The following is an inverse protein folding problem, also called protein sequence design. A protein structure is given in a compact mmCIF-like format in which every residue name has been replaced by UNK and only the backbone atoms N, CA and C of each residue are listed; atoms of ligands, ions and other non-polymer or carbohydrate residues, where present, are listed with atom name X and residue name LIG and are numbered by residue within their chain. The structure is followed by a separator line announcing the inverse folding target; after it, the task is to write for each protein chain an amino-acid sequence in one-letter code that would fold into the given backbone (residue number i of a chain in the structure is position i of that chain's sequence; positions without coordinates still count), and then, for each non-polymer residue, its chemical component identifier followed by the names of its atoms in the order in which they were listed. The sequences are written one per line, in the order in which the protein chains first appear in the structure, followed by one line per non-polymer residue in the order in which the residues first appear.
data_IF_340400408632
#
_entry.id   IF_340400408632
#
_cell.length_a   1.000
_cell.length_b   1.000
_cell.length_c   1.000
_cell.angle_alpha   90.00
_cell.angle_beta   90.00
_cell.angle_gamma   90.00
#
_symmetry.space_group_name_H-M   'P 1'
#
loop_
_entity.id
_entity.type
_entity.pdbx_description
1 polymer ?
#
# COMPACT_ATOMS: atom_id res chain seq x y z
N UNK A 1 -14.40 1.47 9.70
CA UNK A 1 -15.91 1.90 10.24
C UNK A 1 -15.81 3.26 10.27
N UNK A 2 -16.42 4.20 9.28
CA UNK A 2 -16.71 5.41 9.14
C UNK A 2 -17.46 5.48 11.01
N UNK A 3 -16.55 6.66 11.68
CA UNK A 3 -17.19 6.99 12.86
C UNK A 3 -18.37 8.12 12.45
N UNK A 4 -19.73 7.83 11.85
CA UNK A 4 -20.85 9.10 11.44
C UNK A 4 -21.48 9.06 13.25
N UNK A 5 -21.82 10.34 12.82
CA UNK A 5 -23.10 11.00 13.95
C UNK A 5 -23.89 9.68 14.63
N UNK A 6 -23.71 9.02 15.76
CA UNK A 6 -24.82 7.91 15.79
C UNK A 6 -25.38 8.47 17.25
N UNK A 7 -26.55 8.52 17.64
CA UNK A 7 -27.73 8.52 18.97
C UNK A 7 -27.13 7.49 19.70
N UNK A 8 -26.58 7.64 20.79
CA UNK A 8 -26.48 6.63 22.21
C UNK A 8 -27.35 6.73 23.07
N UNK A 9 -27.65 5.13 23.87
CA UNK A 9 -28.83 6.02 24.80
C UNK A 9 -28.37 6.30 25.72
N UNK A 10 -27.32 6.66 26.26
CA UNK A 10 -26.62 7.27 26.89
C UNK A 10 -25.73 7.99 26.95
N UNK A 11 -25.29 9.54 27.54
CA UNK A 11 -24.14 10.13 27.19
C UNK A 11 -22.79 9.48 27.04
N UNK A 12 -22.05 10.51 25.81
CA UNK A 12 -20.76 9.68 25.42
C UNK A 12 -20.29 10.80 24.54
N UNK A 13 -18.73 11.16 25.51
CA UNK A 13 -17.64 11.94 25.45
C UNK A 13 -17.27 11.73 23.90
N UNK A 14 -17.37 12.29 22.87
CA UNK A 14 -16.95 12.67 21.52
C UNK A 14 -17.20 14.70 21.08
N UNK A 15 -15.95 14.43 20.27
CA UNK A 15 -16.29 16.02 19.58
C UNK A 15 -17.33 16.09 18.47
N UNK A 16 -18.43 15.34 17.91
CA UNK A 16 -19.21 15.16 17.25
C UNK A 16 -20.79 15.47 18.07
N UNK A 17 -20.94 15.89 19.49
CA UNK A 17 -22.22 15.66 20.41
C UNK A 17 -21.45 17.11 21.08
N UNK A 18 -22.81 17.25 22.19
CA UNK A 18 -22.23 18.44 23.41
C UNK A 18 -22.79 17.76 24.47
N UNK A 19 -23.05 16.03 24.76
CA UNK A 19 -23.22 15.12 25.89
C UNK A 19 -22.03 15.59 27.11
N UNK A 20 -21.01 16.11 26.64
CA UNK A 20 -19.85 16.45 27.74
C UNK A 20 -20.06 17.94 27.64
N UNK A 21 -19.69 18.77 28.65
CA UNK A 21 -18.92 19.80 28.91
C UNK A 21 -17.51 19.89 29.53
N UNK A 22 -16.21 20.95 28.87
CA UNK A 22 -15.09 20.63 29.44
C UNK A 22 -14.53 19.99 29.76
N UNK A 23 -14.66 18.30 28.90
CA UNK A 23 -14.15 16.86 28.65
C UNK A 23 -13.88 16.77 27.22
N UNK A 24 -12.69 16.29 27.03
CA UNK A 24 -12.38 16.51 25.70
C UNK A 24 -11.31 14.40 25.77
N UNK A 25 -11.57 13.85 24.43
CA UNK A 25 -10.82 12.63 24.29
C UNK A 25 -10.72 12.59 22.91
N UNK A 26 -9.08 12.53 22.53
CA UNK A 26 -8.31 12.41 21.34
C UNK A 26 -7.47 11.11 21.10
N UNK A 27 -6.86 11.39 19.66
CA UNK A 27 -5.40 10.63 19.89
C UNK A 27 -4.50 10.76 18.75
N UNK A 28 -3.62 10.95 18.68
CA UNK A 28 -2.30 11.38 17.69
C UNK A 28 -2.02 10.27 17.36
N UNK A 29 -2.00 9.92 16.05
CA UNK A 29 -1.53 8.62 15.57
C UNK A 29 0.24 9.31 14.87
N UNK A 30 0.60 8.05 14.92
CA UNK A 30 1.92 7.97 14.59
C UNK A 30 1.82 6.84 14.06
N UNK A 31 2.09 7.10 12.55
CA UNK A 31 2.44 5.66 12.01
C UNK A 31 3.10 5.58 10.77
N UNK A 32 4.05 4.51 10.88
CA UNK A 32 5.58 4.50 9.92
C UNK A 32 5.55 2.89 9.26
N UNK A 33 6.35 3.23 8.08
CA UNK A 33 6.37 1.92 7.33
C UNK A 33 7.32 1.04 7.10
N UNK A 34 7.51 0.20 7.69
CA UNK A 34 8.95 -0.36 7.66
C UNK A 34 8.87 -1.27 6.11
N UNK A 35 10.07 -2.61 6.22
CA UNK A 35 10.01 -3.14 4.89
C UNK A 35 8.77 -4.24 4.82
N UNK A 36 8.57 -4.91 6.39
CA UNK A 36 7.51 -6.00 5.87
C UNK A 36 6.49 -5.66 6.92
N UNK A 37 6.26 -4.70 7.61
CA UNK A 37 5.70 -3.81 8.63
C UNK A 37 5.07 -2.54 8.54
N UNK A 38 3.97 -2.27 9.09
CA UNK A 38 3.25 -0.96 9.12
C UNK A 38 2.99 -1.21 10.59
N UNK A 39 4.30 0.43 11.23
CA UNK A 39 3.60 0.41 12.88
C UNK A 39 3.07 1.29 13.04
N UNK A 40 1.62 1.35 13.85
CA UNK A 40 0.66 2.02 14.58
C UNK A 40 1.51 2.32 15.90
N UNK A 41 1.80 3.15 16.27
CA UNK A 41 1.99 4.06 17.25
C UNK A 41 0.93 4.96 17.93
N UNK A 42 0.21 5.03 18.79
CA UNK A 42 -1.18 5.80 18.86
C UNK A 42 -0.93 6.17 20.36
N UNK A 43 -0.86 7.66 20.51
CA UNK A 43 -1.17 8.18 21.81
C UNK A 43 -2.60 9.02 22.21
N UNK A 44 -3.00 8.47 22.86
CA UNK A 44 -4.35 8.78 23.26
C UNK A 44 -4.10 10.38 24.69
N UNK A 45 -5.15 10.99 24.27
CA UNK A 45 -5.24 12.00 25.37
C UNK A 45 -6.67 11.92 25.79
N UNK A 46 -6.95 12.17 26.88
CA UNK A 46 -8.02 12.09 27.56
C UNK A 46 -7.99 13.31 29.01
N UNK A 47 -8.75 13.90 28.81
CA UNK A 47 -9.24 14.91 29.46
C UNK A 47 -10.54 14.98 30.07
N UNK A 48 -10.75 14.08 30.83
CA UNK A 48 -11.84 13.33 31.95
C UNK A 48 -11.08 13.13 32.80
N UNK A 49 -11.27 13.25 34.51
CA UNK A 49 -10.46 12.48 35.60
C UNK A 49 -11.80 10.98 35.86
N UNK A 50 -13.33 11.36 35.82
CA UNK A 50 -14.08 10.36 35.81
C UNK A 50 -13.84 9.00 35.00
N UNK A 51 -13.53 9.32 33.54
CA UNK A 51 -13.20 7.83 32.80
C UNK A 51 -11.88 7.58 32.78
N UNK A 52 -10.99 8.41 33.28
CA UNK A 52 -9.41 8.63 33.75
C UNK A 52 -9.49 6.82 34.84
N UNK A 53 -9.89 7.55 35.70
CA UNK A 53 -10.21 6.69 37.14
C UNK A 53 -11.01 5.14 36.47
N UNK A 54 -12.02 4.87 35.85
CA UNK A 54 -12.81 3.85 35.48
C UNK A 54 -11.42 2.83 34.88
N UNK A 55 -10.99 3.74 33.55
CA UNK A 55 -9.48 2.59 33.69
C UNK A 55 -9.17 2.10 34.36
N UNK A 56 -8.25 3.12 35.32
CA UNK A 56 -7.43 3.23 36.20
C UNK A 56 -7.77 1.58 37.37
N UNK A 57 -8.83 1.59 37.31
CA UNK A 57 -9.41 0.58 38.12
C UNK A 57 -9.89 -0.84 37.46
N UNK A 58 -10.36 -0.47 36.31
CA UNK A 58 -9.67 -1.33 35.27
C UNK A 58 -11.59 -1.63 34.88
N UNK A 59 -12.40 -0.50 35.12
CA UNK A 59 -13.48 -0.73 34.51
C UNK A 59 -13.99 -0.52 33.35
N UNK A 60 -13.32 0.08 32.12
CA UNK A 60 -13.05 0.62 31.42
C UNK A 60 -11.59 0.43 30.36
N UNK A 61 -11.31 0.11 29.16
CA UNK A 61 -10.48 0.12 28.36
C UNK A 61 -10.46 0.80 27.10
N UNK A 62 -8.80 1.30 26.69
CA UNK A 62 -9.01 2.03 25.27
C UNK A 62 -9.03 0.70 24.72
N UNK A 63 -9.87 1.07 23.29
CA UNK A 63 -10.11 0.36 22.37
C UNK A 63 -9.51 0.95 20.83
N UNK A 64 -8.76 0.42 20.10
CA UNK A 64 -8.00 0.89 18.58
C UNK A 64 -8.83 0.00 18.21
N UNK A 65 -9.80 0.20 17.02
CA UNK A 65 -9.97 -0.61 15.68
C UNK A 65 -9.62 0.21 14.15
N UNK A 66 -8.52 -0.76 13.79
CA UNK A 66 -8.12 -0.46 12.28
C UNK A 66 -8.40 -2.09 11.59
N UNK A 67 -9.08 -1.01 10.26
CA UNK A 67 -9.54 -1.51 8.97
C UNK A 67 -9.35 -1.14 7.97
N UNK A 68 -8.40 -2.08 7.31
CA UNK A 68 -8.86 -1.99 5.69
C UNK A 68 -9.51 -2.71 4.77
N UNK A 69 -10.42 -2.19 4.32
CA UNK A 69 -12.36 -2.88 3.45
C UNK A 69 -11.06 -3.47 2.75
N UNK A 70 -10.18 -2.88 1.91
CA UNK A 70 -9.33 -3.79 0.59
C UNK A 70 -9.11 -5.32 1.02
N UNK A 71 -8.68 -5.49 1.81
CA UNK A 71 -7.77 -6.65 2.59
C UNK A 71 -8.69 -7.41 2.90
N UNK A 72 -9.72 -6.93 3.65
CA UNK A 72 -10.73 -7.72 4.39
C UNK A 72 -10.05 -7.25 5.89
N UNK A 73 -8.63 -7.07 6.05
CA UNK A 73 -8.60 -6.96 7.31
C UNK A 73 -9.04 -5.82 8.51
N UNK A 74 -9.23 -6.65 9.43
CA UNK A 74 -10.14 -5.63 10.60
C UNK A 74 -9.24 -6.56 12.07
N UNK A 75 -8.70 -5.42 12.70
CA UNK A 75 -8.08 -5.51 13.94
C UNK A 75 -9.05 -4.80 15.55
N UNK A 76 -8.87 -4.98 16.59
CA UNK A 76 -9.29 -4.42 18.17
C UNK A 76 -8.06 -5.08 18.83
N UNK A 77 -7.56 -3.78 18.91
CA UNK A 77 -6.41 -3.68 19.98
C UNK A 77 -7.09 -2.91 20.92
N UNK A 78 -6.77 -3.74 22.36
CA UNK A 78 -7.21 -3.19 24.11
C UNK A 78 -5.73 -2.72 24.30
N UNK A 79 -6.08 -1.82 25.21
CA UNK A 79 -4.77 -0.96 25.76
C UNK A 79 -5.04 -0.34 27.28
N UNK A 80 -4.57 -0.38 28.25
CA UNK A 80 -4.96 0.19 29.32
C UNK A 80 -3.88 1.26 29.78
N UNK A 81 -2.56 1.56 28.57
CA UNK A 81 -2.18 3.01 28.87
C UNK A 81 -2.04 4.16 28.01
N UNK A 82 -2.14 4.81 28.23
CA UNK A 82 -2.25 5.74 26.88
C UNK A 82 -1.22 5.59 25.49
N UNK A 83 -0.73 4.86 26.41
CA UNK A 83 0.49 4.79 24.34
C UNK A 83 0.16 3.41 23.83
N UNK A 84 -0.19 3.05 22.97
CA UNK A 84 0.03 1.35 22.27
C UNK A 84 0.36 1.91 21.00
N UNK A 85 1.00 0.55 20.83
CA UNK A 85 1.99 0.86 19.22
C UNK A 85 1.49 -0.94 18.81
N UNK A 86 0.95 -0.93 17.87
CA UNK A 86 0.94 -1.91 17.12
C UNK A 86 1.60 -2.49 15.48
N UNK A 87 2.44 -3.48 15.07
CA UNK A 87 3.27 -3.89 14.48
C UNK A 87 2.05 -4.66 13.32
N UNK A 88 1.68 -4.59 11.78
CA UNK A 88 0.46 -5.41 11.31
C UNK A 88 1.37 -5.54 9.87
N UNK A 89 1.46 -6.44 9.71
CA UNK A 89 2.07 -7.01 8.17
C UNK A 89 1.94 -6.55 7.08
N UNK A 90 2.51 -5.95 6.29
CA UNK A 90 2.40 -5.04 5.20
C UNK A 90 1.81 -6.15 4.44
N UNK A 91 1.56 -7.01 4.14
CA UNK A 91 1.02 -8.01 2.96
C UNK A 91 -0.40 -7.98 3.45
N UNK A 92 -0.64 -7.65 4.79
CA UNK A 92 -2.60 -7.74 5.26
C UNK A 92 -3.07 -6.28 5.07
N UNK A 93 -2.04 -5.26 4.61
CA UNK A 93 -2.97 -3.84 4.35
C UNK A 93 -2.71 -3.40 2.68
N UNK A 94 -3.80 -2.66 2.04
CA UNK A 94 -3.18 -1.89 1.05
C UNK A 94 -4.38 -1.50 0.90
N UNK A 95 -4.21 -0.12 0.37
CA UNK A 95 -5.04 0.96 0.04
C UNK A 95 -5.25 2.05 1.15
N UNK A 96 -6.49 2.44 1.70
CA UNK A 96 -6.81 3.23 2.21
C UNK A 96 -7.52 2.05 3.93
N UNK A 97 -6.42 2.69 4.85
CA UNK A 97 -6.63 1.80 6.13
C UNK A 97 -7.21 3.21 6.84
N UNK A 98 -8.17 2.45 7.85
CA UNK A 98 -8.80 3.87 8.84
C UNK A 98 -8.53 3.25 10.02
N UNK A 99 -8.37 4.30 10.73
CA UNK A 99 -8.01 3.74 12.38
C UNK A 99 -9.34 4.52 13.45
N UNK A 100 -9.92 4.03 13.87
CA UNK A 100 -10.90 4.62 15.20
C UNK A 100 -10.26 4.76 16.73
N UNK A 101 -10.71 5.20 17.33
CA UNK A 101 -10.12 5.06 19.34
C UNK A 101 -11.03 5.45 20.10
N UNK A 102 -11.74 4.13 20.48
CA UNK A 102 -12.99 4.70 21.77
C UNK A 102 -12.42 4.33 23.35
N UNK A 103 -13.20 4.58 24.01
CA UNK A 103 -13.40 4.33 25.35
C UNK A 103 -14.22 2.91 25.57
N UNK A 104 -14.10 2.01 25.98
CA UNK A 104 -15.38 0.76 25.99
C UNK A 104 -15.21 0.30 27.60
N UNK A 105 -16.80 0.08 28.18
CA UNK A 105 -17.02 -0.33 29.63
C UNK A 105 -16.32 -2.03 29.37
N UNK A 106 -15.56 -2.49 30.26
CA UNK A 106 -15.13 -3.84 30.24
C UNK A 106 -15.95 -4.80 31.11
N UNK A 107 -16.56 -4.19 32.21
CA UNK A 107 -17.66 -4.89 32.75
C UNK A 107 -19.17 -3.51 32.53
N UNK A 108 -20.03 -4.58 33.41
CA UNK A 108 -21.47 -3.75 33.27
C UNK A 108 -20.69 -2.95 34.83
N UNK A 109 -21.77 -1.32 34.34
CA UNK A 109 -21.34 -0.08 34.87
C UNK A 109 -22.65 0.46 35.79
N UNK A 110 -23.37 0.07 36.90
CA UNK A 110 -24.27 0.70 36.97
C UNK A 110 -24.28 1.89 37.74
N UNK A 111 -25.51 2.74 37.66
CA UNK A 111 -25.29 4.15 37.61
C UNK A 111 -24.61 4.91 37.03
N UNK A 112 -23.83 4.75 36.13
CA UNK A 112 -22.87 6.25 35.83
C UNK A 112 -23.41 7.01 35.60
N UNK A 113 -22.55 8.23 35.82
CA UNK A 113 -22.26 9.19 36.46
C UNK A 113 -20.99 9.99 36.09
N UNK A 114 -21.36 11.59 34.99
CA UNK A 114 -20.36 12.15 35.03
C UNK A 114 -20.13 13.70 35.23
N UNK A 115 -19.65 14.10 36.76
CA UNK A 115 -20.13 15.65 36.50
C UNK A 115 -19.54 16.87 35.71
N UNK A 116 -19.10 16.06 34.16
CA UNK A 116 -18.90 16.75 33.08
C UNK A 116 -19.76 16.89 32.32
N UNK A 117 -20.87 16.05 32.68
CA UNK A 117 -22.03 15.67 31.79
C UNK A 117 -22.75 17.36 31.32
N UNK A 118 -23.54 17.53 30.13
CA UNK A 118 -24.41 18.47 29.78
C UNK A 118 -25.74 18.85 30.81
N UNK A 119 -25.90 19.95 30.99
CA UNK A 119 -27.08 20.42 32.18
C UNK A 119 -28.36 19.31 31.76
N UNK A 120 -28.66 18.55 30.32
CA UNK A 120 -29.77 18.09 30.14
C UNK A 120 -29.75 16.73 30.65
N UNK A 121 -28.49 15.99 31.35
CA UNK A 121 -28.36 15.04 31.77
C UNK A 121 -28.29 15.10 33.60
N UNK A 122 -28.52 16.46 34.11
CA UNK A 122 -28.44 16.43 35.45
C UNK A 122 -29.13 15.49 36.49
N UNK A 123 -29.10 14.88 37.36
CA UNK A 123 -28.96 14.48 38.26
C UNK A 123 -29.77 12.94 37.70
N UNK A 124 -29.30 12.67 36.44
CA UNK A 124 -29.94 11.07 35.75
C UNK A 124 -28.34 10.11 35.68
N UNK A 125 -28.75 8.85 35.99
CA UNK A 125 -27.62 7.88 36.20
C UNK A 125 -27.93 7.01 34.74
N UNK A 126 -26.85 6.63 34.56
CA UNK A 126 -27.28 5.22 33.22
C UNK A 126 -26.56 4.11 33.33
N UNK A 127 -27.46 3.12 33.11
CA UNK A 127 -26.99 1.24 33.45
C UNK A 127 -25.67 1.07 31.83
N UNK A 128 -24.55 1.47 31.89
CA UNK A 128 -23.80 0.52 31.01
C UNK A 128 -23.39 -0.79 30.83
N UNK A 129 -24.07 -1.61 29.84
CA UNK A 129 -23.54 -3.05 29.84
C UNK A 129 -21.82 -2.61 28.94
N UNK A 130 -21.31 -4.03 29.31
CA UNK A 130 -20.01 -4.44 28.78
C UNK A 130 -19.76 -4.57 27.74
N UNK A 131 -18.92 -3.83 27.02
CA UNK A 131 -18.90 -3.15 25.62
C UNK A 131 -19.78 -2.08 24.86
N UNK A 132 -20.06 -1.25 26.19
CA UNK A 132 -20.76 0.19 26.02
C UNK A 132 -19.46 1.05 25.64
N UNK A 133 -19.91 1.66 24.58
CA UNK A 133 -18.69 2.81 24.34
C UNK A 133 -18.47 4.27 25.17
N UNK A 134 -17.61 4.75 26.48
CA UNK A 134 -18.10 5.76 26.90
C UNK A 134 -17.37 6.79 26.04
N UNK A 135 -16.47 6.67 25.51
CA UNK A 135 -15.81 8.10 24.60
C UNK A 135 -15.70 7.34 22.95
N UNK A 136 -15.53 8.51 22.22
CA UNK A 136 -15.19 8.50 21.14
C UNK A 136 -14.07 9.34 20.50
N UNK A 137 -12.81 8.78 20.63
CA UNK A 137 -11.11 9.75 19.97
C UNK A 137 -11.23 10.48 18.81
N UNK A 138 -11.89 10.08 17.62
CA UNK A 138 -11.89 9.96 16.88
C UNK A 138 -11.77 9.15 15.57
N UNK A 139 -11.17 9.62 14.29
CA UNK A 139 -10.68 8.92 13.43
C UNK A 139 -9.76 9.07 12.45
N UNK A 140 -8.85 8.68 12.62
CA UNK A 140 -8.01 8.70 10.80
C UNK A 140 -8.28 7.81 9.96
N UNK A 141 -7.11 8.26 8.51
CA UNK A 141 -6.81 7.20 7.44
C UNK A 141 -5.89 7.91 7.24
N UNK A 142 -5.21 6.29 6.59
CA UNK A 142 -3.79 6.85 5.79
C UNK A 142 -3.84 5.69 5.20
N UNK A 143 -3.71 6.36 3.59
CA UNK A 143 -3.19 5.68 2.29
C UNK A 143 -1.72 4.30 2.43
N UNK A 144 -2.32 3.39 3.03
CA UNK A 144 -1.25 2.80 2.66
C UNK A 144 -1.21 1.98 0.97
N UNK A 145 -0.29 2.70 0.39
CA UNK A 145 -0.26 1.96 -1.05
C UNK A 145 1.37 1.22 -0.71
N UNK A 146 0.74 -0.44 -1.32
CA UNK A 146 2.20 -1.46 -1.13
C UNK A 146 3.16 -0.53 -2.26
N UNK A 147 4.19 -0.11 -2.08
CA UNK A 147 5.17 0.60 -3.06
C UNK A 147 5.49 -1.02 -4.00
N UNK A 148 4.38 -1.63 -4.46
CA UNK A 148 4.94 -2.34 -5.74
C UNK A 148 5.25 -1.43 -6.67
N UNK A 149 6.69 -1.32 -6.42
CA UNK A 149 7.38 -0.35 -7.30
C UNK A 149 6.87 -0.38 -9.11
N UNK A 150 5.68 -0.36 -9.45
CA UNK A 150 5.54 -0.89 -10.79
C UNK A 150 5.18 0.53 -11.93
N UNK A 151 5.79 1.50 -11.22
CA UNK A 151 5.69 2.69 -12.35
C UNK A 151 7.09 3.05 -12.02
N UNK A 152 7.69 2.44 -11.31
CA UNK A 152 9.34 3.09 -11.30
C UNK A 152 9.98 1.45 -11.70
N UNK A 153 10.14 0.23 -11.77
CA UNK A 153 10.68 -0.29 -12.26
C UNK A 153 10.09 -0.67 -13.70
N UNK A 154 10.91 -0.36 -15.06
CA UNK A 154 10.76 -0.33 -16.35
C UNK A 154 9.93 -2.24 -16.60
N UNK A 155 10.42 -2.81 -15.97
CA UNK A 155 10.15 -4.28 -16.29
C UNK A 155 8.37 -4.28 -16.07
N UNK A 156 7.88 -3.82 -15.11
CA UNK A 156 6.37 -3.73 -15.07
C UNK A 156 5.39 -3.31 -15.75
N UNK A 157 6.09 -2.62 -16.33
CA UNK A 157 5.13 -2.29 -18.32
C UNK A 157 4.61 -3.00 -18.96
N UNK A 158 6.03 -3.94 -18.61
CA UNK A 158 5.76 -5.28 -19.40
C UNK A 158 4.48 -6.58 -19.26
N UNK A 159 4.02 -6.77 -20.20
CA UNK A 159 2.94 -8.08 -20.06
C UNK A 159 3.78 -9.20 -20.74
N UNK A 160 3.94 -10.34 -20.12
CA UNK A 160 4.67 -11.45 -21.09
C UNK A 160 3.44 -12.30 -21.05
N UNK A 161 3.01 -13.02 -22.30
CA UNK A 161 1.75 -13.26 -22.54
C UNK A 161 1.85 -14.89 -23.39
N UNK A 162 0.91 -15.63 -23.44
CA UNK A 162 1.10 -16.87 -24.19
C UNK A 162 0.48 -16.34 -25.83
N UNK A 163 1.05 -17.02 -26.59
CA UNK A 163 0.39 -16.77 -27.99
C UNK A 163 -0.90 -17.84 -28.24
N UNK A 164 -2.06 -17.03 -28.40
CA UNK A 164 -3.12 -18.51 -28.80
C UNK A 164 -3.07 -19.09 -30.13
N UNK A 165 -2.49 -18.79 -30.86
CA UNK A 165 -2.01 -19.61 -32.45
C UNK A 165 -1.32 -20.36 -32.21
N UNK A 166 -1.14 -21.11 -32.28
CA UNK A 166 0.11 -22.60 -32.69
C UNK A 166 1.10 -22.60 -33.45
N UNK A 167 0.90 -21.69 -34.67
CA UNK A 167 1.58 -21.24 -35.89
C UNK A 167 2.58 -20.26 -35.67
N UNK A 168 2.58 -19.56 -34.65
CA UNK A 168 3.66 -18.69 -34.42
C UNK A 168 4.66 -18.86 -34.19
N UNK A 169 5.94 -19.27 -34.33
CA UNK A 169 6.77 -19.17 -33.43
C UNK A 169 7.85 -18.06 -32.69
N UNK A 170 7.98 -16.78 -33.41
CA UNK A 170 8.30 -15.48 -33.19
C UNK A 170 8.19 -14.91 -31.81
N UNK A 171 8.74 -13.62 -31.26
CA UNK A 171 8.19 -13.30 -30.68
C UNK A 171 7.26 -12.00 -30.68
N UNK A 172 6.70 -11.25 -30.27
CA UNK A 172 5.61 -10.19 -30.53
C UNK A 172 5.96 -9.57 -29.53
N UNK A 173 5.43 -8.20 -30.39
CA UNK A 173 5.45 -7.30 -29.12
C UNK A 173 4.16 -6.10 -29.94
N UNK A 174 3.53 -5.33 -28.82
CA UNK A 174 2.17 -4.91 -28.94
C UNK A 174 2.36 -3.52 -28.10
N UNK A 175 2.01 -2.52 -28.66
CA UNK A 175 1.97 -1.06 -27.73
C UNK A 175 0.85 -0.64 -27.63
N UNK A 176 -0.37 -1.18 -28.09
CA UNK A 176 -1.85 -0.98 -28.11
C UNK A 176 -2.31 -0.99 -27.30
N UNK A 177 -1.93 -1.54 -25.92
CA UNK A 177 -2.49 -1.75 -24.36
C UNK A 177 -1.94 -0.62 -23.60
N UNK A 178 -2.37 -0.65 -22.04
CA UNK A 178 -1.84 -0.04 -21.39
C UNK A 178 -0.45 -0.68 -20.66
N UNK A 179 -0.09 -1.73 -21.25
CA UNK A 179 1.27 -2.18 -20.88
C UNK A 179 2.03 -2.76 -22.20
N UNK A 180 3.14 -3.06 -22.67
CA UNK A 180 3.28 -3.56 -23.58
C UNK A 180 3.47 -4.94 -24.04
N UNK A 181 2.85 -5.58 -24.62
CA UNK A 181 2.36 -6.98 -24.55
C UNK A 181 3.74 -7.43 -25.47
N UNK A 182 4.39 -8.87 -24.31
CA UNK A 182 5.35 -9.54 -25.07
C UNK A 182 4.93 -10.95 -25.60
N UNK A 183 4.38 -11.57 -26.31
CA UNK A 183 4.11 -13.12 -26.81
C UNK A 183 4.88 -13.74 -27.04
N UNK A 184 4.88 -15.15 -26.78
CA UNK A 184 5.92 -16.04 -26.70
C UNK A 184 5.69 -17.25 -27.19
N UNK A 185 5.27 -18.11 -28.03
CA UNK A 185 5.27 -19.35 -28.59
C UNK A 185 4.98 -20.17 -27.37
N UNK A 186 4.08 -21.29 -27.13
CA UNK A 186 3.59 -22.08 -26.33
C UNK A 186 4.75 -22.88 -25.56
N UNK A 187 5.83 -23.34 -25.75
CA UNK A 187 6.76 -23.81 -25.24
C UNK A 187 8.09 -22.83 -24.62
N UNK A 188 8.35 -21.81 -25.41
CA UNK A 188 8.91 -20.74 -24.65
C UNK A 188 8.47 -19.82 -23.53
N UNK A 189 6.71 -19.73 -23.59
CA UNK A 189 6.24 -19.11 -22.71
C UNK A 189 6.20 -20.35 -21.16
N UNK A 190 6.07 -21.59 -21.51
CA UNK A 190 6.11 -22.21 -20.00
C UNK A 190 7.18 -22.43 -19.58
N UNK A 191 8.19 -22.43 -20.34
CA UNK A 191 9.68 -22.65 -20.01
C UNK A 191 10.15 -20.97 -18.88
N UNK A 192 9.57 -19.93 -19.70
CA UNK A 192 9.52 -18.41 -18.78
C UNK A 192 9.12 -18.56 -18.00
N UNK A 193 7.53 -18.91 -17.33
CA UNK A 193 6.77 -19.25 -16.54
C UNK A 193 7.47 -20.06 -15.25
N UNK A 194 7.89 -21.24 -15.58
CA UNK A 194 8.73 -21.93 -14.54
C UNK A 194 9.98 -21.23 -13.78
N UNK A 195 10.93 -20.47 -14.77
CA UNK A 195 12.34 -19.69 -14.85
C UNK A 195 11.70 -18.29 -13.86
N UNK A 196 10.57 -17.92 -14.42
CA UNK A 196 10.64 -16.06 -13.63
C UNK A 196 10.40 -16.66 -12.52
N UNK A 197 10.21 -17.75 -11.62
CA UNK A 197 9.67 -17.63 -10.43
C UNK A 197 11.03 -17.43 -9.47
N UNK A 198 12.13 -17.47 -10.28
CA UNK A 198 13.39 -17.72 -9.45
C UNK A 198 13.77 -16.28 -9.70
N UNK A 199 14.43 -15.14 -8.68
CA UNK A 199 14.70 -14.01 -8.96
C UNK A 199 16.47 -14.02 -9.90
N UNK A 200 16.91 -14.98 -9.33
CA UNK A 200 18.25 -15.77 -10.39
C UNK A 200 17.80 -15.01 -11.74
N UNK A 201 17.49 -15.54 -12.28
CA UNK A 201 16.94 -15.17 -13.76
C UNK A 201 16.14 -14.34 -14.25
N UNK A 202 16.10 -13.27 -13.37
CA UNK A 202 15.08 -11.95 -13.75
C UNK A 202 16.23 -11.08 -14.60
N UNK A 203 17.72 -11.05 -13.95
CA UNK A 203 18.90 -9.99 -15.13
C UNK A 203 18.33 -10.77 -16.68
N UNK A 204 18.41 -12.16 -16.89
CA UNK A 204 18.72 -12.51 -17.98
C UNK A 204 17.26 -12.49 -19.04
N UNK A 205 15.92 -12.53 -18.36
CA UNK A 205 15.00 -12.10 -18.98
C UNK A 205 14.88 -10.47 -19.34
N UNK A 206 15.08 -9.36 -18.22
CA UNK A 206 15.53 -8.47 -18.80
C UNK A 206 16.00 -7.94 -19.95
N UNK A 207 17.49 -9.08 -20.25
CA UNK A 207 18.03 -8.43 -21.66
C UNK A 207 17.57 -9.32 -22.56
N UNK A 208 16.88 -10.37 -22.71
CA UNK A 208 16.50 -10.90 -23.74
C UNK A 208 14.88 -10.56 -24.25
N UNK A 209 14.20 -10.44 -23.51
CA UNK A 209 13.13 -10.04 -23.44
C UNK A 209 12.47 -8.92 -23.70
N UNK A 210 12.93 -7.45 -22.46
CA UNK A 210 12.50 -6.21 -22.09
C UNK A 210 13.10 -5.61 -22.89
N UNK A 211 14.83 -5.81 -23.14
CA UNK A 211 15.60 -4.90 -23.64
C UNK A 211 15.36 -4.84 -25.52
N UNK A 212 14.56 -5.52 -26.10
CA UNK A 212 14.53 -5.66 -27.38
C UNK A 212 13.00 -5.33 -27.51
N UNK A 213 12.35 -5.04 -26.75
CA UNK A 213 10.95 -4.76 -26.77
C UNK A 213 11.20 -3.04 -26.14
N UNK A 214 12.21 -2.73 -25.67
CA UNK A 214 12.30 -1.30 -25.41
C UNK A 214 13.10 -0.62 -26.63
N UNK A 215 13.61 -1.68 -27.31
CA UNK A 215 14.22 -1.07 -28.88
C UNK A 215 13.30 -0.72 -30.08
N UNK A 216 12.69 -2.03 -29.53
CA UNK A 216 11.72 -1.83 -30.38
C UNK A 216 10.07 -0.61 -30.61
N UNK A 217 10.20 0.02 -29.01
CA UNK A 217 9.08 0.99 -28.40
C UNK A 217 9.94 2.15 -29.05
N UNK A 218 11.26 2.01 -28.85
CA UNK A 218 11.77 3.30 -29.05
C UNK A 218 12.32 4.07 -30.78
N UNK A 219 12.56 2.57 -31.25
CA UNK A 219 12.56 2.87 -32.70
C UNK A 219 11.21 3.31 -33.38
N UNK A 220 9.60 2.74 -32.46
CA UNK A 220 8.59 3.30 -33.52
C UNK A 220 8.42 4.58 -32.79
N UNK A 221 8.86 5.12 -31.57
CA UNK A 221 8.36 6.24 -31.11
C UNK A 221 9.44 7.34 -32.21
N UNK A 222 10.37 6.82 -32.45
CA UNK A 222 11.15 7.87 -33.54
C UNK A 222 10.67 7.81 -34.59
N UNK A 223 10.13 6.29 -35.53
CA UNK A 223 9.55 6.91 -36.48
C UNK A 223 8.00 7.35 -37.01
N UNK A 224 7.19 7.01 -35.68
CA UNK A 224 5.36 7.32 -35.63
C UNK A 224 5.08 8.90 -35.10
N UNK A 225 6.61 9.10 -34.21
CA UNK A 225 6.25 10.10 -33.06
C UNK A 225 5.93 9.61 -31.72
N UNK A 226 5.46 10.84 -30.80
CA UNK A 226 4.93 10.27 -29.71
C UNK A 226 3.73 10.59 -29.08
N UNK A 227 2.86 11.03 -29.85
CA UNK A 227 1.85 12.34 -29.35
C UNK A 227 0.25 10.59 -29.52
N UNK A 228 0.34 9.58 -30.24
CA UNK A 228 -1.02 8.69 -30.20
C UNK A 228 -0.68 8.01 -28.95
N UNK A 229 0.75 8.37 -27.72
CA UNK A 229 1.06 7.23 -26.80
C UNK A 229 1.47 8.30 -25.54
N UNK A 230 1.08 8.80 -25.81
CA UNK A 230 1.27 10.17 -24.58
C UNK A 230 0.17 9.68 -23.27
N UNK A 231 -0.94 9.22 -23.82
CA UNK A 231 -2.24 8.75 -23.07
C UNK A 231 -1.70 7.34 -22.32
N UNK A 232 -0.63 6.22 -22.47
CA UNK A 232 -0.79 5.42 -22.40
C UNK A 232 0.30 4.95 -21.25
N UNK A 233 -0.49 3.97 -20.25
CA UNK A 233 0.71 3.49 -19.09
C UNK A 233 1.89 3.38 -18.94
N UNK A 234 2.30 2.97 -20.08
CA UNK A 234 3.87 2.50 -20.21
C UNK A 234 4.61 3.61 -21.07
N UNK A 235 4.23 4.45 -21.39
CA UNK A 235 4.79 5.76 -22.01
C UNK A 235 4.72 6.36 -20.79
N UNK A 236 3.98 6.36 -20.38
CA UNK A 236 3.98 7.32 -18.88
C UNK A 236 5.03 7.29 -18.41
N UNK A 237 5.40 5.96 -17.65
CA UNK A 237 6.38 5.47 -17.09
C UNK A 237 7.52 5.68 -17.75
N UNK A 238 8.02 5.32 -19.26
CA UNK A 238 9.07 5.09 -19.53
C UNK A 238 9.52 7.07 -19.68
N UNK A 239 8.56 7.69 -19.85
CA UNK A 239 8.89 9.20 -19.72
C UNK A 239 9.42 9.71 -18.26
N UNK A 240 8.59 8.84 -17.38
CA UNK A 240 8.89 9.23 -15.72
C UNK A 240 10.41 8.99 -15.43
N UNK A 241 10.84 7.15 -16.46
CA UNK A 241 12.10 7.49 -15.76
C UNK A 241 13.33 7.61 -16.29
N UNK A 242 13.39 8.00 -17.34
CA UNK A 242 14.13 9.03 -18.21
C UNK A 242 14.13 10.96 -17.60
N UNK A 243 12.79 11.36 -17.19
CA UNK A 243 13.17 12.02 -16.31
C UNK A 243 14.34 12.39 -15.15
N UNK A 244 14.15 10.93 -14.57
CA UNK A 244 14.66 10.75 -13.40
C UNK A 244 16.41 10.85 -13.66
N UNK A 245 16.33 10.48 -14.91
CA UNK A 245 18.32 10.46 -15.26
C UNK A 245 18.05 12.19 -16.03
N UNK A 246 17.73 12.90 -16.08
CA UNK A 246 17.54 14.08 -16.62
C UNK A 246 17.41 14.25 -17.99
N UNK A 247 16.88 13.57 -18.49
CA UNK A 247 16.25 13.26 -20.14
C UNK A 247 14.73 13.64 -20.15
N UNK A 248 14.25 14.23 -21.35
CA UNK A 248 13.06 14.56 -21.63
C UNK A 248 12.91 13.38 -22.80
N UNK A 249 11.53 12.68 -22.49
CA UNK A 249 10.91 12.13 -23.63
C UNK A 249 10.29 12.60 -25.12
N UNK A 250 10.97 12.93 -25.88
CA UNK A 250 10.76 13.65 -27.24
C UNK A 250 11.34 13.49 -28.36
N UNK A 251 10.87 13.88 -29.40
CA UNK A 251 11.69 14.02 -30.45
C UNK A 251 13.39 14.59 -30.97
N UNK A 252 13.61 15.31 -30.06
CA UNK A 252 14.76 15.92 -29.83
C UNK A 252 15.43 14.47 -29.76
N UNK A 253 15.28 13.85 -28.01
CA UNK A 253 15.89 12.90 -27.47
C UNK A 253 16.17 11.83 -28.48
N UNK A 254 15.13 11.34 -28.95
CA UNK A 254 14.68 10.14 -29.58
C UNK A 254 15.69 10.48 -31.29
N UNK A 255 16.17 11.18 -31.71
CA UNK A 255 17.03 11.37 -32.67
C UNK A 255 18.46 11.43 -32.55
N UNK A 256 18.72 11.97 -31.31
CA UNK A 256 19.63 12.24 -30.22
C UNK A 256 20.36 10.95 -30.43
N UNK A 257 19.72 10.03 -29.47
CA UNK A 257 20.42 8.78 -29.52
C UNK A 257 19.39 7.72 -29.76
N UNK A 258 21.03 6.72 -29.64
CA UNK A 258 20.44 5.61 -30.40
C UNK A 258 19.69 4.51 -29.87
N UNK A 259 18.08 3.88 -30.24
CA UNK A 259 17.05 3.27 -29.60
C UNK A 259 18.06 2.18 -28.36
N UNK A 260 19.00 1.34 -29.00
CA UNK A 260 19.77 0.68 -27.94
C UNK A 260 20.06 1.26 -26.92
N UNK A 261 20.70 2.56 -27.01
CA UNK A 261 21.17 2.95 -25.81
C UNK A 261 20.49 3.40 -24.97
N UNK A 262 19.15 4.24 -25.34
CA UNK A 262 18.13 4.48 -24.61
C UNK A 262 17.42 3.29 -24.00
N UNK A 263 17.58 2.39 -24.98
CA UNK A 263 16.73 1.07 -23.91
C UNK A 263 17.82 0.48 -22.75
N UNK A 264 19.34 0.00 -23.32
CA UNK A 264 20.30 0.06 -22.29
C UNK A 264 20.29 0.70 -20.98
N UNK A 265 19.88 2.31 -21.00
CA UNK A 265 20.18 3.40 -19.92
C UNK A 265 19.04 3.53 -18.89
N UNK A 266 17.73 3.11 -19.98
CA UNK A 266 16.20 2.73 -19.37
C UNK A 266 16.23 1.57 -18.20
N UNK A 267 17.25 0.72 -18.82
CA UNK A 267 17.17 -1.05 -17.88
C UNK A 267 18.40 -0.88 -16.91
N UNK A 268 19.37 0.24 -16.53
CA UNK A 268 20.60 0.27 -16.18
C UNK A 268 21.59 -0.86 -16.56
N UNK A 269 21.74 -1.24 -17.43
CA UNK A 269 22.59 -1.37 -18.37
C UNK A 269 22.17 -3.49 -18.02
N UNK A 270 21.07 -4.02 -18.82
CA UNK A 270 20.97 -5.11 -18.37
C UNK A 270 21.58 -6.53 -19.20
N UNK A 271 22.35 -6.16 -20.15
CA UNK A 271 23.38 -7.04 -20.66
C UNK A 271 24.58 -7.54 -19.47
N UNK A 272 25.05 -6.30 -18.97
CA UNK A 272 26.08 -6.68 -17.57
C UNK A 272 25.26 -7.49 -16.87
N UNK A 273 24.10 -6.82 -16.48
CA UNK A 273 23.52 -7.79 -15.19
C UNK A 273 23.21 -8.72 -15.64
N UNK A 274 22.66 -9.39 -16.69
CA UNK A 274 22.63 -11.01 -17.49
C UNK A 274 23.84 -11.75 -17.02
N UNK A 275 24.87 -11.01 -17.53
CA UNK A 275 26.22 -11.87 -17.64
C UNK A 275 26.68 -12.16 -16.19
N UNK A 276 26.29 -11.05 -15.12
CA UNK A 276 26.75 -11.38 -13.62
C UNK A 276 25.66 -12.35 -12.86
N UNK A 277 24.31 -12.84 -13.14
CA UNK A 277 23.64 -13.14 -12.88
C UNK A 277 23.73 -15.07 -13.96
N UNK A 278 24.10 -14.87 -14.51
CA UNK A 278 24.32 -16.27 -15.61
C UNK A 278 26.02 -16.65 -14.97
N UNK A 279 26.90 -15.96 -14.58
CA UNK A 279 28.72 -16.27 -13.99
C UNK A 279 27.79 -16.85 -12.29
N UNK A 280 27.10 -16.25 -12.02
CA UNK A 280 26.77 -16.65 -10.29
C UNK A 280 25.89 -17.99 -10.14
N UNK A 281 25.04 -18.16 -11.29
CA UNK A 281 24.23 -19.47 -11.53
C UNK A 281 24.92 -20.57 -12.25
N UNK A 282 26.42 -20.39 -12.18
CA UNK A 282 27.53 -21.36 -12.77
C UNK A 282 27.83 -21.64 -11.43
N UNK A 283 28.54 -21.07 -10.86
CA UNK A 283 29.15 -21.41 -9.79
C UNK A 283 28.44 -21.61 -8.58
N UNK A 284 27.14 -21.56 -8.40
CA UNK A 284 26.31 -22.40 -7.67
C UNK A 284 26.41 -23.94 -7.93
N UNK A 285 26.24 -24.60 -9.02
CA UNK A 285 26.58 -25.61 -9.57
C UNK A 285 27.76 -26.34 -9.40
N UNK A 286 28.73 -25.80 -9.35
CA UNK A 286 29.90 -26.57 -8.78
C UNK A 286 30.11 -26.29 -7.50
N UNK A 287 29.54 -25.57 -6.84
CA UNK A 287 29.53 -25.82 -5.15
C UNK A 287 29.02 -26.98 -4.63
N UNK A 288 28.18 -27.52 -5.21
CA UNK A 288 27.11 -28.60 -5.07
C UNK A 288 27.59 -29.96 -5.31
N UNK A 289 28.51 -30.21 -5.99
CA UNK A 289 29.41 -31.40 -6.67
C UNK A 289 30.51 -31.74 -5.43
#
# INVERSE_FOLDING_TARGET
MDIRSKLYPYPVLSSANDDYTGSSFTFTPHISKGPREVVFDLTMDLQDSTLQQLIDIGQAEFVIHIECPYTAFREIIKCSSENCSRHIVESRLNGKVSVCVFIVAKHDICGYTNPAFNADYSDISFDIERGGILAVGGQCSVEITKETDELTKVPSIFSICRSAMDSDESMKIDLDGEKIAITLCAESFSNYRVMSASPAYLPVFHSILILPALIYVFETLKRSGTEDFEQRRWFRAIRRTLSTQGLKLDQTTLDTYESFELAQKLLELPVNKAITALAQLGDSVEDEQ
#
